data_IF_814612129174
#
_entry.id   IF_814612129174
#
_cell.length_a   1.000
_cell.length_b   1.000
_cell.length_c   1.000
_cell.angle_alpha   90.00
_cell.angle_beta   90.00
_cell.angle_gamma   90.00
#
_symmetry.space_group_name_H-M   'P 1'
#
loop_
_entity.id
_entity.type
_entity.pdbx_description
1 polymer ?
#
# COMPACT_ATOMS: atom_id res chain seq x y z
N UNK A 1 1.01 7.18 -21.21
CA UNK A 1 0.98 6.00 -20.29
C UNK A 1 1.02 7.11 -18.85
N UNK A 2 -0.94 6.78 -18.58
CA UNK A 2 -1.23 7.31 -17.24
C UNK A 2 0.16 6.55 -15.74
N UNK A 3 -0.54 7.48 -14.54
CA UNK A 3 0.16 7.31 -13.79
C UNK A 3 -0.19 6.37 -12.60
N UNK A 4 0.81 5.65 -12.46
CA UNK A 4 1.48 4.16 -11.72
C UNK A 4 1.11 4.62 -10.13
N UNK A 5 0.45 4.61 -9.67
CA UNK A 5 0.94 5.00 -7.88
C UNK A 5 0.26 3.81 -7.16
N UNK A 6 1.28 3.32 -6.58
CA UNK A 6 1.32 2.63 -5.20
C UNK A 6 0.65 2.97 -3.75
N UNK A 7 -0.45 2.56 -2.97
CA UNK A 7 -0.38 2.86 -2.05
C UNK A 7 0.29 1.61 -1.04
N UNK A 8 0.81 1.50 0.06
CA UNK A 8 1.78 0.98 0.86
C UNK A 8 1.16 0.01 1.84
N UNK A 9 1.06 -1.47 2.19
CA UNK A 9 0.40 -2.00 3.25
C UNK A 9 1.79 -2.49 4.16
N UNK A 10 1.68 -2.21 5.42
CA UNK A 10 2.30 -3.11 6.37
C UNK A 10 1.39 -3.57 6.90
N UNK A 11 1.69 -5.22 7.44
CA UNK A 11 0.71 -5.96 7.55
C UNK A 11 1.54 -7.08 9.38
N UNK A 12 2.74 -6.88 9.33
CA UNK A 12 3.14 -7.64 9.89
C UNK A 12 2.70 -7.32 11.87
N UNK A 13 3.47 -8.25 12.91
CA UNK A 13 2.69 -7.40 14.49
C UNK A 13 4.01 -8.47 14.94
N UNK A 14 3.87 -7.44 16.09
CA UNK A 14 4.93 -7.82 17.42
C UNK A 14 4.27 -9.15 18.20
N UNK A 15 5.50 -9.97 17.94
CA UNK A 15 5.40 -11.17 18.73
C UNK A 15 4.67 -10.73 20.65
N UNK A 16 3.43 -11.78 20.61
CA UNK A 16 3.32 -11.35 21.88
C UNK A 16 2.14 -10.58 22.36
N UNK A 17 2.87 -9.17 21.34
CA UNK A 17 1.75 -7.84 21.47
C UNK A 17 0.56 -7.65 20.39
N UNK A 18 0.61 -7.92 19.74
CA UNK A 18 0.17 -8.31 18.24
C UNK A 18 0.19 -6.66 17.25
N UNK A 19 -0.67 -5.93 16.82
CA UNK A 19 -0.62 -4.76 15.95
C UNK A 19 -0.65 -3.49 16.89
N UNK A 20 0.26 -3.59 18.01
CA UNK A 20 0.72 -2.19 18.61
C UNK A 20 1.14 -0.92 18.04
N UNK A 21 1.76 -1.58 16.95
CA UNK A 21 2.39 0.09 15.72
C UNK A 21 1.14 0.22 14.83
N UNK A 22 -0.27 -0.84 14.41
CA UNK A 22 -1.41 -0.37 14.10
C UNK A 22 -0.91 -0.59 12.62
N UNK A 23 -0.73 -1.67 12.76
CA UNK A 23 -0.26 -2.07 10.96
C UNK A 23 -1.28 -2.82 10.37
N UNK A 24 -2.19 -3.74 11.14
CA UNK A 24 -3.65 -3.75 11.15
C UNK A 24 -4.56 -2.52 10.35
N UNK A 25 -4.43 -1.27 11.09
CA UNK A 25 -5.43 -0.23 10.27
C UNK A 25 -4.70 0.07 8.80
N UNK A 26 -3.21 0.59 9.01
CA UNK A 26 -2.67 0.61 7.71
C UNK A 26 -2.80 -0.19 6.89
N UNK A 27 -2.98 -1.83 6.65
CA UNK A 27 -3.42 -2.53 5.84
C UNK A 27 -4.84 -2.21 5.56
N UNK A 28 -5.82 -2.13 6.45
CA UNK A 28 -7.16 -1.83 6.19
C UNK A 28 -7.53 -0.76 5.08
N UNK A 29 -6.90 0.99 6.11
CA UNK A 29 -7.25 1.65 5.17
C UNK A 29 -6.47 1.55 3.28
N UNK A 30 -5.35 1.00 3.25
CA UNK A 30 -4.75 0.98 1.97
C UNK A 30 -5.88 0.25 1.53
N UNK A 31 -6.10 -0.92 1.76
CA UNK A 31 -7.40 -1.51 0.85
C UNK A 31 -8.83 -0.78 0.71
N UNK A 32 -8.96 0.11 1.57
CA UNK A 32 -10.28 1.06 1.85
C UNK A 32 -9.96 2.04 0.59
N UNK A 33 -8.66 2.70 0.46
CA UNK A 33 -8.61 3.61 -0.08
C UNK A 33 -8.59 2.87 -2.25
N UNK A 34 -7.92 1.18 -1.78
CA UNK A 34 -8.41 0.93 -3.72
C UNK A 34 -9.67 0.73 -4.15
N UNK A 35 -10.41 -0.21 -3.09
CA UNK A 35 -12.08 -0.07 -3.32
C UNK A 35 -12.42 0.84 -3.37
N UNK A 36 -12.21 2.21 -2.86
CA UNK A 36 -13.18 4.12 -2.92
C UNK A 36 -12.42 4.26 -3.99
N UNK A 37 -11.10 4.25 -4.69
CA UNK A 37 -10.57 4.66 -6.28
C UNK A 37 -11.24 4.14 -7.46
N UNK A 38 -11.44 2.18 -7.23
CA UNK A 38 -12.05 1.93 -8.00
C UNK A 38 -13.66 1.89 -7.95
N UNK A 39 -14.29 2.46 -6.99
CA UNK A 39 -15.82 3.03 -7.24
C UNK A 39 -15.82 4.33 -7.55
N UNK A 40 -15.26 5.28 -7.62
CA UNK A 40 -15.22 6.96 -8.02
C UNK A 40 -14.51 6.25 -9.92
N UNK A 41 -13.68 5.41 -9.80
CA UNK A 41 -13.31 5.36 -11.27
C UNK A 41 -14.73 4.72 -12.12
N UNK A 42 -15.43 3.55 -11.46
CA UNK A 42 -16.50 2.86 -12.38
C UNK A 42 -17.72 3.89 -12.46
N UNK A 43 -17.71 4.93 -11.85
CA UNK A 43 -18.74 5.72 -12.41
C UNK A 43 -18.50 6.80 -13.22
N UNK A 44 -17.43 6.99 -13.69
CA UNK A 44 -16.90 8.00 -14.50
C UNK A 44 -16.42 7.19 -16.15
N UNK A 45 -17.54 7.70 -17.57
CA UNK A 45 -17.82 7.58 -18.62
C UNK A 45 -16.40 7.66 -19.13
N UNK A 46 -15.40 8.44 -18.38
CA UNK A 46 -13.88 8.71 -19.28
C UNK A 46 -12.92 6.98 -19.06
N UNK A 47 -12.03 6.63 -20.64
CA UNK A 47 -11.32 5.92 -20.65
C UNK A 47 -10.28 6.22 -19.65
N UNK A 48 -9.99 5.36 -18.48
CA UNK A 48 -9.00 5.81 -16.94
C UNK A 48 -7.65 4.82 -17.79
N UNK A 49 -6.49 5.77 -17.71
CA UNK A 49 -5.32 5.74 -18.57
C UNK A 49 -4.12 5.55 -17.19
N UNK A 50 -4.68 5.42 -15.89
CA UNK A 50 -3.36 5.45 -14.50
C UNK A 50 -3.82 3.63 -13.95
N UNK A 51 -2.55 3.42 -13.30
CA UNK A 51 -2.72 1.87 -12.12
C UNK A 51 -2.64 2.59 -10.95
N UNK A 52 -3.82 1.88 -10.24
CA UNK A 52 -3.56 1.92 -8.73
C UNK A 52 -3.09 0.46 -8.24
N UNK A 53 -2.10 0.23 -7.63
CA UNK A 53 -1.14 -0.99 -6.75
C UNK A 53 -1.13 -0.66 -5.51
N UNK A 54 -2.09 -1.48 -5.02
CA UNK A 54 -1.97 -2.17 -3.32
C UNK A 54 -0.53 -2.86 -3.10
N UNK A 55 0.73 -2.13 -2.69
CA UNK A 55 1.72 -3.23 -2.51
C UNK A 55 1.86 -3.73 -1.28
N UNK A 56 1.71 -4.73 -0.50
CA UNK A 56 1.69 -5.26 0.54
C UNK A 56 3.26 -5.43 0.80
N UNK A 57 3.80 -4.84 2.05
CA UNK A 57 5.48 -4.43 2.70
C UNK A 57 5.25 -5.12 3.63
N UNK A 58 6.29 -6.48 4.03
CA UNK A 58 6.46 -7.47 5.01
C UNK A 58 7.61 -6.78 6.04
N UNK A 59 7.49 -7.29 7.40
CA UNK A 59 8.25 -7.01 8.28
C UNK A 59 8.93 -5.55 8.13
N UNK A 60 8.43 -4.58 8.51
CA UNK A 60 8.37 -3.38 8.78
C UNK A 60 9.33 -3.44 10.21
N UNK A 61 8.69 -4.16 11.27
CA UNK A 61 9.47 -3.92 12.10
C UNK A 61 10.71 -4.71 12.50
N UNK A 62 11.16 -5.06 12.20
CA UNK A 62 12.98 -5.78 11.93
C UNK A 62 13.32 -6.22 10.97
N UNK A 63 12.44 -6.53 10.01
CA UNK A 63 13.12 -7.64 8.59
C UNK A 63 13.47 -6.93 7.36
N UNK A 64 13.32 -5.22 7.27
CA UNK A 64 13.75 -4.42 6.29
C UNK A 64 13.05 -5.04 4.92
N UNK A 65 11.41 -5.43 4.77
CA UNK A 65 10.97 -6.13 3.61
C UNK A 65 10.72 -5.54 3.09
N UNK A 66 10.68 -3.61 2.49
CA UNK A 66 10.83 -2.84 2.16
C UNK A 66 12.19 -3.04 1.25
N UNK A 67 13.41 -3.16 1.52
CA UNK A 67 14.33 -3.14 0.76
C UNK A 67 14.51 -4.20 -0.17
N UNK A 68 13.80 -5.68 0.60
CA UNK A 68 14.37 -6.88 -0.20
C UNK A 68 12.81 -6.73 -1.72
N UNK A 69 11.81 -5.95 -1.51
CA UNK A 69 10.99 -5.58 -2.10
C UNK A 69 11.81 -4.87 -3.54
N UNK A 70 12.35 -3.97 -3.26
CA UNK A 70 13.19 -2.80 -3.95
C UNK A 70 14.23 -3.57 -4.22
N UNK A 71 14.62 -4.17 -4.19
CA UNK A 71 15.93 -5.07 -5.01
C UNK A 71 15.17 -5.87 -5.87
N UNK A 72 14.50 -6.38 -5.52
CA UNK A 72 13.29 -7.34 -5.88
C UNK A 72 12.85 -6.89 -7.57
N UNK A 73 12.93 -5.49 -7.20
CA UNK A 73 12.11 -4.64 -8.16
C UNK A 73 10.61 -4.30 -8.19
N UNK A 74 9.84 -4.81 -7.23
CA UNK A 74 8.33 -4.36 -7.21
C UNK A 74 8.20 -2.60 -6.70
N UNK A 75 9.09 -1.86 -6.78
CA UNK A 75 9.06 -0.87 -6.95
C UNK A 75 9.26 -0.27 -8.36
N UNK A 76 9.59 -0.92 -9.46
CA UNK A 76 10.11 -0.40 -10.52
C UNK A 76 8.93 0.34 -11.10
N UNK A 77 8.89 1.12 -11.66
CA UNK A 77 8.23 1.80 -12.77
C UNK A 77 6.96 2.23 -12.01
N UNK A 78 6.86 2.53 -10.69
CA UNK A 78 5.80 3.26 -9.49
C UNK A 78 6.22 4.78 -10.24
N UNK A 79 5.29 5.41 -10.29
CA UNK A 79 5.68 7.14 -10.28
C UNK A 79 5.43 7.28 -8.90
N UNK A 80 4.42 7.06 -7.73
CA UNK A 80 4.35 7.27 -6.52
C UNK A 80 4.01 6.38 -6.08
N UNK A 81 4.70 6.04 -4.49
CA UNK A 81 4.54 5.49 -3.61
C UNK A 81 3.93 6.10 -2.25
N UNK A 82 2.72 5.77 -1.82
CA UNK A 82 2.16 6.66 -0.49
C UNK A 82 2.02 5.59 0.41
N UNK A 83 2.11 5.82 2.16
CA UNK A 83 1.29 5.14 2.68
C UNK A 83 1.08 6.32 4.36
N UNK A 84 0.17 5.90 4.98
CA UNK A 84 -0.24 6.47 5.96
C UNK A 84 0.08 6.06 7.27
N UNK A 85 0.71 6.47 8.48
CA UNK A 85 0.55 5.39 9.62
C UNK A 85 -0.30 6.03 10.79
N UNK A 86 -0.77 5.19 11.37
CA UNK A 86 -1.40 5.91 12.61
C UNK A 86 -0.80 6.38 13.40
N UNK A 87 -1.20 7.26 13.90
CA UNK A 87 -0.10 7.97 15.37
C UNK A 87 -1.30 8.28 16.57
N UNK A 88 -1.32 8.03 17.80
CA UNK A 88 -1.52 8.71 18.91
C UNK A 88 -1.53 10.29 19.35
#
# INVERSE_FOLDING_TARGET
RGPSVAILCEYDALPGIGHACGHNLIAEGSVAVAVGVKAVLASRESSHVGKLIVLGTPAEENGSGKQLLIDKGAFKNLDVAVMVHPAS
#
